data_IF_061035747232
#
_entry.id   IF_061035747232
#
_cell.length_a   1.000
_cell.length_b   1.000
_cell.length_c   1.000
_cell.angle_alpha   90.00
_cell.angle_beta   90.00
_cell.angle_gamma   90.00
#
_symmetry.space_group_name_H-M   'P 1'
#
loop_
_entity.id
_entity.type
_entity.pdbx_description
1 polymer ?
#
# COMPACT_ATOMS: atom_id res chain seq x y z
N UNK A 1 -20.57 -4.06 4.09
CA UNK A 1 -19.65 -4.01 3.19
C UNK A 1 -19.19 -5.37 2.71
N UNK A 2 -19.23 -4.91 1.18
CA UNK A 2 -18.41 -6.77 0.98
C UNK A 2 -17.09 -6.46 1.06
N UNK A 3 -16.44 -6.69 2.49
CA UNK A 3 -15.01 -7.00 2.75
C UNK A 3 -13.90 -8.05 2.10
N UNK A 4 -12.65 -6.99 2.36
CA UNK A 4 -11.99 -8.08 1.22
C UNK A 4 -11.77 -7.46 -0.13
N UNK A 5 -12.15 -6.49 -0.92
CA UNK A 5 -12.16 -6.16 -2.41
C UNK A 5 -11.73 -4.14 -1.74
N UNK A 6 -10.69 -4.10 -3.07
CA UNK A 6 -9.85 -2.65 -2.90
C UNK A 6 -11.26 -2.05 -3.88
N UNK A 7 -11.93 -0.65 -3.21
CA UNK A 7 -12.54 -0.11 -3.65
C UNK A 7 -11.56 1.14 -4.68
N UNK A 8 -12.30 1.98 -5.51
CA UNK A 8 -11.90 3.37 -5.85
C UNK A 8 -12.49 4.52 -5.18
N UNK A 9 -12.88 4.56 -3.96
CA UNK A 9 -12.98 5.66 -2.82
C UNK A 9 -11.34 5.47 -2.11
N UNK A 10 -11.16 7.22 -2.43
CA UNK A 10 -10.10 8.04 -1.68
C UNK A 10 -9.99 8.04 -0.63
N UNK A 11 -9.61 7.78 1.15
CA UNK A 11 -9.65 8.94 1.35
C UNK A 11 -8.07 9.12 2.30
N UNK A 12 -8.47 10.45 2.98
CA UNK A 12 -6.80 10.86 3.08
C UNK A 12 -7.13 10.94 4.83
N UNK A 13 -5.67 10.26 4.83
CA UNK A 13 -5.06 9.51 6.54
C UNK A 13 -4.38 10.34 6.74
N UNK A 14 -4.12 11.52 8.07
CA UNK A 14 -3.38 11.78 8.89
C UNK A 14 -2.87 10.95 9.74
N UNK A 15 -1.25 11.02 10.19
CA UNK A 15 -0.58 10.07 11.02
C UNK A 15 -0.98 9.17 12.01
N UNK A 16 -2.12 9.81 12.97
CA UNK A 16 -2.50 9.17 14.06
C UNK A 16 -3.89 8.54 13.24
N UNK A 17 -4.71 8.83 12.13
CA UNK A 17 -6.16 8.04 11.81
C UNK A 17 -4.86 6.63 11.36
N UNK A 18 -3.80 6.83 10.59
CA UNK A 18 -3.47 5.52 9.39
C UNK A 18 -2.92 4.45 10.86
N UNK A 19 -2.45 4.76 12.30
CA UNK A 19 -1.97 3.80 12.97
C UNK A 19 -3.18 2.58 13.66
N UNK A 20 -3.92 3.23 13.66
CA UNK A 20 -5.51 2.52 13.66
C UNK A 20 -5.60 1.41 11.94
N UNK A 21 -5.01 1.66 11.53
CA UNK A 21 -5.41 0.82 10.09
C UNK A 21 -4.31 -0.32 9.44
N UNK A 22 -4.82 -1.31 8.94
CA UNK A 22 -3.48 -2.44 8.55
C UNK A 22 -3.48 -1.51 7.16
N UNK A 23 -2.46 -1.46 6.34
CA UNK A 23 -2.46 -0.80 5.27
C UNK A 23 -1.33 -1.73 4.16
N UNK A 24 -2.24 -2.18 2.99
CA UNK A 24 -1.54 -3.23 2.04
C UNK A 24 -0.74 -2.01 1.37
N UNK A 25 0.62 -2.88 0.75
CA UNK A 25 1.88 -2.04 -0.62
C UNK A 25 0.54 -1.47 -1.78
N UNK A 26 1.24 -0.72 -2.65
CA UNK A 26 0.22 -0.68 -3.67
C UNK A 26 0.70 -1.77 -4.94
N UNK A 27 1.92 -2.51 -4.58
CA UNK A 27 2.13 -3.73 -5.59
C UNK A 27 1.19 -4.80 -5.53
N UNK A 28 0.34 -5.06 -4.24
CA UNK A 28 -0.59 -6.14 -4.37
C UNK A 28 -1.02 -6.19 -5.16
N UNK A 29 -1.13 -7.81 -5.94
CA UNK A 29 -1.74 -8.18 -7.12
C UNK A 29 -3.41 -8.28 -6.45
N UNK A 30 -3.76 -8.00 -7.33
CA UNK A 30 -4.95 -7.83 -7.40
C UNK A 30 -5.95 -8.51 -8.22
N UNK A 31 -7.25 -9.45 -8.25
CA UNK A 31 -7.79 -9.86 -9.61
C UNK A 31 -8.25 -8.89 -10.45
N UNK A 32 -9.65 -9.05 -11.39
CA UNK A 32 -10.11 -7.74 -11.97
C UNK A 32 -11.64 -7.06 -11.67
N UNK A 33 -11.46 -8.40 -10.20
CA UNK A 33 -12.15 -7.27 -9.22
C UNK A 33 -12.01 -6.52 -8.14
N UNK A 34 -10.98 -6.54 -7.77
CA UNK A 34 -10.32 -5.97 -7.31
C UNK A 34 -9.71 -6.52 -5.97
N UNK A 35 -10.46 -7.83 -5.83
CA UNK A 35 -9.50 -8.83 -4.63
C UNK A 35 -8.25 -9.29 -4.51
N UNK A 36 -7.75 -9.33 -3.27
CA UNK A 36 -6.23 -9.82 -2.99
C UNK A 36 -6.72 -11.04 -3.63
N UNK A 37 -5.42 -11.19 -4.50
CA UNK A 37 -5.11 -12.80 -5.35
C UNK A 37 -4.46 -13.58 -4.27
N UNK A 38 -3.95 -13.18 -3.38
CA UNK A 38 -2.95 -13.72 -2.38
C UNK A 38 -3.30 -13.82 -0.96
N UNK A 39 -3.46 -15.01 -0.01
CA UNK A 39 -3.85 -14.76 1.14
C UNK A 39 -3.31 -14.00 1.65
N UNK A 40 -2.09 -14.03 1.84
CA UNK A 40 -0.37 -13.39 2.78
C UNK A 40 -0.34 -12.13 1.89
N UNK A 41 -0.27 -10.93 2.91
CA UNK A 41 -0.62 -9.64 2.11
C UNK A 41 0.85 -9.06 2.97
N UNK A 42 1.61 -8.54 2.49
CA UNK A 42 2.71 -7.18 3.05
C UNK A 42 2.51 -6.12 3.38
N UNK A 43 2.01 -6.24 4.43
CA UNK A 43 1.29 -5.13 4.92
C UNK A 43 2.10 -3.50 5.68
N UNK A 44 1.87 -2.84 6.26
CA UNK A 44 1.86 -1.88 7.37
C UNK A 44 1.12 -1.35 8.57
N UNK A 45 1.76 -1.72 9.69
CA UNK A 45 0.63 -1.56 11.18
C UNK A 45 1.87 -0.85 12.30
N UNK A 46 1.19 0.21 12.43
CA UNK A 46 2.16 1.34 13.67
C UNK A 46 3.17 1.37 13.39
N UNK A 47 3.80 1.61 11.77
CA UNK A 47 4.79 1.52 11.10
C UNK A 47 5.80 0.56 10.83
N UNK A 48 5.18 -0.78 11.51
CA UNK A 48 5.85 -2.04 11.26
C UNK A 48 5.22 -2.63 9.83
N UNK A 49 6.67 -3.44 9.06
CA UNK A 49 5.74 -4.16 7.99
C UNK A 49 6.03 -5.45 8.88
N UNK A 50 4.86 -6.14 8.42
CA UNK A 50 4.16 -7.10 8.44
C UNK A 50 3.79 -7.88 7.24
N UNK A 51 3.37 -9.24 7.93
CA UNK A 51 2.70 -10.28 6.76
C UNK A 51 1.15 -9.95 7.48
N UNK A 52 0.26 -10.18 6.87
CA UNK A 52 -1.50 -10.41 6.90
C UNK A 52 -2.37 -11.18 6.36
N UNK A 53 -3.48 -11.89 6.58
CA UNK A 53 -4.33 -12.46 5.79
C UNK A 53 -4.42 -11.08 5.32
N UNK A 54 -5.22 -11.77 4.02
CA UNK A 54 -6.02 -10.46 2.93
C UNK A 54 -7.21 -10.08 3.50
N UNK A 55 -7.74 -10.78 4.63
CA UNK A 55 -8.82 -10.35 5.55
C UNK A 55 -8.99 -9.43 6.71
N UNK A 56 -7.67 -9.22 6.89
CA UNK A 56 -6.95 -7.96 7.91
C UNK A 56 -7.27 -6.61 7.75
N UNK A 57 -7.10 -6.73 5.65
CA UNK A 57 -6.24 -5.07 5.29
C UNK A 57 -7.47 -4.55 5.61
N UNK A 58 -7.47 -2.85 5.74
CA UNK A 58 -8.44 -1.79 5.98
C UNK A 58 -8.42 -1.23 4.48
N UNK A 59 -7.08 -0.45 4.19
CA UNK A 59 -6.63 0.25 3.30
C UNK A 59 -5.21 -0.40 2.36
N UNK A 60 -5.27 0.23 1.28
CA UNK A 60 -4.14 -0.14 0.23
C UNK A 60 -3.39 1.05 -0.37
N UNK A 61 -2.22 1.20 -0.52
CA UNK A 61 -1.30 2.81 -0.95
C UNK A 61 -1.52 2.83 -2.29
N UNK A 62 -1.99 3.89 -2.53
CA UNK A 62 -2.60 4.43 -3.84
C UNK A 62 -1.93 4.22 -5.21
N UNK A 63 -0.14 4.62 -4.88
CA UNK A 63 0.87 4.08 -5.84
C UNK A 63 2.22 3.89 -5.44
N UNK A 64 3.05 3.21 -5.76
CA UNK A 64 4.52 3.07 -5.39
C UNK A 64 5.05 4.55 -5.38
N UNK A 65 4.93 5.33 -6.04
CA UNK A 65 5.50 7.06 -6.20
C UNK A 65 4.63 7.70 -4.94
N UNK A 66 4.02 7.65 -3.92
CA UNK A 66 3.47 8.28 -3.20
C UNK A 66 4.79 8.54 -1.73
N UNK A 67 5.17 8.04 -1.97
CA UNK A 67 6.65 7.91 -0.79
C UNK A 67 7.94 8.89 -1.39
N UNK A 68 7.69 9.32 -2.82
CA UNK A 68 8.59 10.26 -3.55
C UNK A 68 8.23 11.22 -3.94
N UNK A 69 8.98 12.57 -3.31
CA UNK A 69 9.01 13.63 -3.75
C UNK A 69 8.56 13.56 -5.89
N UNK A 70 8.02 14.64 -5.83
CA UNK A 70 7.90 14.91 -7.61
C UNK A 70 9.23 15.19 -8.40
N UNK A 71 10.53 15.64 -7.97
CA UNK A 71 11.16 15.12 -8.35
C UNK A 71 11.86 14.14 -8.42
N UNK A 72 12.07 13.19 -7.54
CA UNK A 72 12.64 12.06 -7.25
C UNK A 72 11.77 11.10 -8.18
N UNK A 73 10.75 11.24 -8.57
CA UNK A 73 9.69 10.12 -9.04
C UNK A 73 10.07 10.41 -10.47
N UNK A 74 10.58 11.40 -10.97
CA UNK A 74 11.54 11.70 -12.51
C UNK A 74 12.32 10.98 -12.64
N UNK A 75 12.73 9.94 -11.47
CA UNK A 75 14.32 9.15 -12.25
C UNK A 75 14.10 8.07 -12.11
N UNK A 76 14.52 7.86 -13.66
CA UNK A 76 13.86 6.20 -14.36
C UNK A 76 14.68 5.60 -13.77
N UNK A 77 14.54 3.74 -12.93
CA UNK A 77 15.21 3.04 -12.32
C UNK A 77 15.38 3.22 -11.39
N UNK A 78 14.81 4.21 -10.31
CA UNK A 78 15.29 4.65 -9.27
C UNK A 78 15.25 3.60 -7.99
N UNK A 79 14.29 2.32 -8.56
CA UNK A 79 14.56 1.32 -7.37
C UNK A 79 15.96 0.83 -7.44
N UNK A 80 16.97 0.60 -9.18
CA UNK A 80 18.02 0.09 -8.74
C UNK A 80 19.23 1.18 -8.51
N UNK A 81 18.82 2.66 -7.60
CA UNK A 81 20.19 3.71 -7.38
C UNK A 81 20.36 3.34 -5.74
N UNK A 82 21.43 3.56 -5.65
CA UNK A 82 21.51 3.73 -4.07
C UNK A 82 21.25 5.11 -3.27
N UNK A 83 20.37 5.02 -2.16
CA UNK A 83 19.60 6.23 -1.63
C UNK A 83 21.15 7.56 -1.50
N UNK A 84 22.35 7.58 -1.22
CA UNK A 84 23.13 8.29 -1.36
C UNK A 84 23.55 9.02 -2.48
N UNK A 85 23.54 8.34 -3.69
CA UNK A 85 23.83 8.83 -5.20
C UNK A 85 22.77 10.13 -5.31
#
# INVERSE_FOLDING_TARGET
PETGKVTGRIDYLTADEEDNYVVAQANARLDDEGAFIDDSIVARFRGENTVVSRNRVDYMDVSPKQVASAATACIPFLENDDSNR
#
